data_IF_531173001838
#
_entry.id   IF_531173001838
#
_cell.length_a   1.000
_cell.length_b   1.000
_cell.length_c   1.000
_cell.angle_alpha   90.00
_cell.angle_beta   90.00
_cell.angle_gamma   90.00
#
_symmetry.space_group_name_H-M   'P 1'
#
loop_
_entity.id
_entity.type
_entity.pdbx_description
1 polymer ?
#
# COMPACT_ATOMS: atom_id res chain seq x y z
N UNK A 1 -16.35 7.99 -18.25
CA UNK A 1 -14.84 7.71 -18.68
C UNK A 1 -14.27 7.97 -17.49
N UNK A 2 -13.63 9.41 -17.24
CA UNK A 2 -13.07 9.38 -16.07
C UNK A 2 -13.13 8.28 -15.10
N UNK A 3 -13.99 8.07 -14.63
CA UNK A 3 -13.99 6.53 -13.66
C UNK A 3 -13.43 5.72 -13.93
N UNK A 4 -13.61 4.71 -15.46
CA UNK A 4 -13.00 3.40 -15.80
C UNK A 4 -11.49 4.19 -16.34
N UNK A 5 -10.86 5.48 -16.04
CA UNK A 5 -9.84 6.05 -16.06
C UNK A 5 -8.92 5.66 -14.83
N UNK A 6 -9.72 6.59 -14.62
CA UNK A 6 -9.31 6.57 -12.58
C UNK A 6 -8.66 5.20 -11.72
N UNK A 7 -10.00 4.16 -12.12
CA UNK A 7 -9.55 2.88 -11.81
C UNK A 7 -8.73 2.25 -12.60
N UNK A 8 -8.00 2.36 -13.78
CA UNK A 8 -7.07 2.27 -14.80
C UNK A 8 -5.43 2.70 -13.62
N UNK A 9 -5.41 4.17 -13.53
CA UNK A 9 -4.39 4.55 -12.61
C UNK A 9 -4.44 3.51 -11.44
N UNK A 10 -5.11 3.39 -10.64
CA UNK A 10 -5.21 2.90 -9.45
C UNK A 10 -4.47 1.32 -9.71
N UNK A 11 -5.08 1.01 -10.74
CA UNK A 11 -4.49 -0.52 -10.91
C UNK A 11 -3.07 -0.49 -11.25
N UNK A 12 -2.94 0.39 -12.40
CA UNK A 12 -1.32 0.70 -12.50
C UNK A 12 -0.29 0.65 -11.37
N UNK A 13 -0.99 1.64 -10.40
CA UNK A 13 -0.13 1.87 -8.89
C UNK A 13 0.21 1.07 -8.46
N UNK A 14 -0.65 0.07 -8.32
CA UNK A 14 -0.69 -1.01 -7.18
C UNK A 14 0.75 -2.11 -8.19
N UNK A 15 0.29 -2.21 -9.10
CA UNK A 15 0.83 -3.45 -10.32
C UNK A 15 2.45 -2.78 -10.53
N UNK A 16 2.71 -1.51 -10.48
CA UNK A 16 4.17 -0.89 -11.29
C UNK A 16 4.84 -0.39 -9.85
N UNK A 17 4.16 0.39 -8.71
CA UNK A 17 4.69 1.07 -7.89
C UNK A 17 4.80 0.11 -6.70
N UNK A 18 3.87 -0.35 -6.15
CA UNK A 18 3.67 -1.28 -4.87
C UNK A 18 4.21 -2.70 -5.24
N UNK A 19 3.54 -3.43 -6.04
CA UNK A 19 3.86 -4.61 -6.67
C UNK A 19 5.34 -4.87 -6.94
N UNK A 20 5.83 -3.85 -8.09
CA UNK A 20 7.56 -3.86 -8.75
C UNK A 20 8.19 -3.11 -8.49
N UNK A 21 7.98 -2.17 -7.25
CA UNK A 21 8.71 -1.39 -6.34
C UNK A 21 9.53 0.00 -7.83
N UNK A 22 8.38 0.23 -8.67
CA UNK A 22 9.12 1.12 -9.41
C UNK A 22 8.90 2.38 -8.69
N UNK A 23 9.68 3.15 -8.45
CA UNK A 23 9.44 4.19 -7.81
C UNK A 23 9.43 5.38 -8.60
N UNK A 24 10.36 5.43 -9.68
CA UNK A 24 10.37 6.33 -10.71
C UNK A 24 9.08 6.92 -11.66
N UNK A 25 8.02 5.87 -11.25
CA UNK A 25 6.82 6.27 -11.78
C UNK A 25 5.89 6.91 -10.55
N UNK A 26 6.70 7.63 -9.29
CA UNK A 26 5.79 7.62 -8.57
C UNK A 26 5.78 9.02 -8.62
N UNK A 27 6.35 10.01 -8.79
CA UNK A 27 6.07 11.53 -9.31
C UNK A 27 5.25 11.97 -10.37
N UNK A 28 5.08 10.69 -11.32
CA UNK A 28 4.27 10.60 -12.91
C UNK A 28 2.94 10.82 -12.21
N UNK A 29 3.05 9.73 -11.27
CA UNK A 29 1.10 9.34 -10.68
C UNK A 29 0.94 9.74 -9.65
N UNK A 30 1.34 10.63 -8.59
CA UNK A 30 1.24 11.37 -7.62
C UNK A 30 1.22 12.65 -7.70
N UNK A 31 0.49 13.47 -7.72
CA UNK A 31 0.34 15.30 -7.48
C UNK A 31 1.40 15.41 -6.45
N UNK A 32 2.46 16.92 -6.58
CA UNK A 32 3.56 17.02 -6.13
C UNK A 32 2.96 17.54 -4.42
N UNK A 33 1.41 18.15 -4.40
CA UNK A 33 0.66 18.11 -3.42
C UNK A 33 -0.18 16.97 -2.91
N UNK A 34 0.29 15.65 -2.98
CA UNK A 34 -0.26 14.55 -2.50
C UNK A 34 -0.77 14.64 -1.04
N UNK A 35 -1.93 14.22 -0.57
CA UNK A 35 -1.90 14.53 1.04
C UNK A 35 -2.46 12.57 1.36
N UNK A 36 -1.58 12.25 2.03
CA UNK A 36 -1.82 11.01 2.54
C UNK A 36 -2.64 11.21 3.96
N UNK A 37 -4.07 11.12 4.18
CA UNK A 37 -4.34 11.38 5.31
C UNK A 37 -4.22 10.17 6.66
N UNK A 38 -4.27 9.02 6.03
CA UNK A 38 -3.32 8.00 6.65
C UNK A 38 -2.32 7.55 6.84
N UNK A 39 -1.15 7.95 6.39
CA UNK A 39 0.06 7.91 6.28
C UNK A 39 0.54 6.79 8.12
N UNK A 40 1.64 5.88 7.85
CA UNK A 40 2.17 5.61 9.21
C UNK A 40 2.68 6.70 9.62
N UNK A 41 2.49 6.21 10.99
CA UNK A 41 3.24 7.68 11.91
C UNK A 41 4.69 8.39 11.67
N UNK A 42 4.94 9.32 11.84
CA UNK A 42 6.36 9.62 11.13
C UNK A 42 6.38 9.61 10.23
N UNK A 43 6.20 8.84 9.01
CA UNK A 43 5.78 9.23 7.50
C UNK A 43 5.65 10.59 7.06
N UNK A 44 6.61 11.19 6.21
CA UNK A 44 6.30 12.22 5.52
C UNK A 44 4.97 11.99 4.41
N UNK A 45 4.55 13.39 4.15
CA UNK A 45 3.58 13.19 3.45
C UNK A 45 4.28 13.22 1.80
N UNK A 46 2.73 13.01 0.72
CA UNK A 46 3.37 13.51 -0.55
C UNK A 46 3.88 12.38 -1.12
N UNK A 47 4.58 12.36 -2.23
CA UNK A 47 5.52 11.59 -3.36
C UNK A 47 6.48 10.47 -2.70
N UNK A 48 7.55 11.63 -1.31
CA UNK A 48 8.29 11.34 -1.08
C UNK A 48 7.95 9.98 0.00
N UNK A 49 6.56 10.55 0.32
CA UNK A 49 6.57 9.36 1.45
C UNK A 49 5.83 8.42 0.68
N UNK A 50 5.24 8.52 -0.36
CA UNK A 50 4.88 7.01 -1.26
C UNK A 50 6.55 6.26 -1.02
N UNK A 51 7.37 6.87 -1.86
CA UNK A 51 8.81 6.25 -1.90
C UNK A 51 9.40 5.80 -0.88
N UNK A 52 9.26 6.22 0.25
CA UNK A 52 9.92 5.64 1.84
C UNK A 52 8.85 4.81 1.75
N UNK A 53 8.02 4.43 1.94
CA UNK A 53 6.37 3.43 2.29
C UNK A 53 7.36 2.00 1.46
N UNK A 54 6.99 2.34 0.49
CA UNK A 54 7.54 1.58 -0.87
C UNK A 54 8.90 0.47 0.07
N UNK A 55 9.93 0.90 -0.17
CA UNK A 55 11.28 0.77 0.60
C UNK A 55 10.84 0.26 1.61
N UNK A 56 10.58 0.65 2.56
CA UNK A 56 10.42 -0.27 3.69
C UNK A 56 9.77 -1.20 4.05
N UNK A 57 8.59 -1.59 2.99
CA UNK A 57 7.82 -2.93 2.88
C UNK A 57 8.61 -3.62 1.92
N UNK A 58 9.33 -3.23 0.92
CA UNK A 58 10.39 -4.34 0.36
C UNK A 58 11.11 -4.76 1.06
N UNK A 59 12.10 -3.57 2.48
CA UNK A 59 12.90 -4.63 3.04
C UNK A 59 12.67 -5.15 4.20
N UNK A 60 11.21 -5.07 4.43
CA UNK A 60 10.74 -6.14 5.24
C UNK A 60 10.13 -7.54 4.81
N UNK A 61 9.31 -7.19 3.52
CA UNK A 61 8.92 -8.23 3.16
C UNK A 61 9.35 -8.46 1.48
N UNK A 62 10.83 -8.97 1.22
CA UNK A 62 11.28 -8.88 -0.37
C UNK A 62 10.26 -9.73 -1.09
N UNK A 63 9.62 -10.06 -1.22
CA UNK A 63 8.17 -10.77 -1.86
C UNK A 63 6.93 -9.91 -1.77
N UNK A 64 6.97 -8.73 -1.23
CA UNK A 64 6.15 -8.00 -0.90
C UNK A 64 5.30 -7.62 -1.97
N UNK A 65 3.89 -7.83 -1.61
CA UNK A 65 2.52 -7.84 -2.72
C UNK A 65 1.25 -7.64 -2.62
N UNK A 66 0.56 -6.71 -3.39
CA UNK A 66 -1.09 -6.14 -3.10
C UNK A 66 -1.90 -6.21 -4.14
N UNK A 67 -2.54 -7.45 -4.07
CA UNK A 67 -3.76 -7.78 -4.84
C UNK A 67 -4.79 -7.33 -4.47
N UNK A 68 -5.49 -6.18 -5.62
CA UNK A 68 -6.85 -5.86 -5.44
C UNK A 68 -7.78 -6.51 -5.80
N UNK A 69 -8.69 -7.05 -4.69
CA UNK A 69 -10.03 -7.96 -4.98
C UNK A 69 -11.42 -7.45 -5.39
N UNK A 70 -11.20 -6.06 -5.05
CA UNK A 70 -12.09 -5.14 -5.26
C UNK A 70 -11.98 -3.83 -5.96
N UNK A 71 -12.51 -3.48 -6.51
CA UNK A 71 -11.89 -1.96 -7.14
C UNK A 71 -13.33 -1.21 -7.78
N UNK A 72 -13.67 0.12 -7.57
CA UNK A 72 -14.82 0.47 -7.94
C UNK A 72 -14.68 1.84 -7.80
N UNK A 73 -15.35 2.83 -8.96
CA UNK A 73 -15.64 4.42 -8.74
C UNK A 73 -16.53 5.03 -8.41
N UNK A 74 -16.68 6.58 -8.14
CA UNK A 74 -17.68 7.24 -8.44
C UNK A 74 -17.05 8.52 -8.33
N UNK A 75 -17.38 9.18 -9.47
CA UNK A 75 -16.79 10.58 -10.16
C UNK A 75 -15.01 10.31 -9.92
N UNK A 76 -14.94 11.29 -9.16
CA UNK A 76 -13.19 11.47 -8.89
C UNK A 76 -12.50 10.51 -7.87
N UNK A 77 -13.05 9.56 -7.54
CA UNK A 77 -12.79 8.96 -6.14
C UNK A 77 -12.92 7.50 -6.77
N UNK A 78 -11.64 6.30 -6.43
CA UNK A 78 -11.76 4.94 -6.46
C UNK A 78 -11.62 4.47 -4.75
N UNK A 79 -12.57 3.37 -5.03
CA UNK A 79 -12.53 2.40 -3.83
C UNK A 79 -11.53 1.61 -4.04
N UNK A 80 -10.81 0.74 -3.23
CA UNK A 80 -10.06 -0.48 -3.80
C UNK A 80 -10.28 -1.39 -2.02
N UNK A 81 -10.42 -2.58 -2.30
CA UNK A 81 -10.60 -3.92 -1.18
C UNK A 81 -8.88 -4.80 -1.67
N UNK A 82 -7.90 -4.42 -0.89
CA UNK A 82 -6.86 -4.83 -1.05
C UNK A 82 -6.13 -6.09 -0.41
N UNK A 83 -5.53 -6.99 -0.62
CA UNK A 83 -4.78 -8.13 0.31
C UNK A 83 -3.34 -7.30 -0.08
N UNK A 84 -2.98 -7.13 1.31
CA UNK A 84 -1.31 -7.02 1.43
C UNK A 84 -0.65 -8.10 1.95
N UNK A 85 0.30 -8.65 1.54
CA UNK A 85 1.20 -10.13 1.60
C UNK A 85 2.68 -10.23 1.68
N UNK A 86 3.02 -10.81 2.64
CA UNK A 86 4.62 -11.37 1.78
C UNK A 86 5.18 -12.19 3.26
N UNK A 87 6.36 -12.49 2.72
CA UNK A 87 7.35 -13.15 3.92
C UNK A 87 7.93 -12.32 4.62
N UNK A 88 7.65 -12.04 5.98
CA UNK A 88 8.38 -11.04 6.83
C UNK A 88 9.89 -11.63 7.79
N UNK A 89 10.68 -11.09 6.80
CA UNK A 89 12.03 -12.05 6.67
C UNK A 89 13.08 -10.58 7.24
N UNK A 90 12.35 -9.85 7.53
CA UNK A 90 13.06 -8.41 8.49
C UNK A 90 12.36 -7.94 9.44
N UNK A 91 13.12 -7.32 10.26
CA UNK A 91 11.72 -6.45 11.49
C UNK A 91 11.33 -5.60 11.17
N UNK A 92 9.56 -5.49 11.37
CA UNK A 92 8.88 -4.24 10.82
C UNK A 92 8.20 -4.09 12.08
N UNK A 93 7.56 -2.72 11.88
CA UNK A 93 6.58 -2.52 13.47
C UNK A 93 7.28 -2.89 14.58
N UNK A 94 8.70 -2.55 15.11
CA UNK A 94 9.54 -2.95 16.33
C UNK A 94 9.42 -4.77 16.62
N UNK A 95 8.77 -5.66 15.85
CA UNK A 95 8.31 -7.17 15.56
C UNK A 95 10.03 -7.74 14.89
N UNK A 96 10.74 -8.74 15.72
CA UNK A 96 12.03 -9.03 14.86
C UNK A 96 10.94 -9.99 14.05
N UNK A 97 12.13 -10.54 12.73
CA UNK A 97 11.48 -11.36 11.61
C UNK A 97 10.80 -12.76 12.32
N UNK A 98 10.10 -12.75 12.04
CA UNK A 98 9.16 -14.20 12.40
C UNK A 98 9.59 -15.38 11.10
N UNK A 99 9.80 -14.63 9.68
CA UNK A 99 10.03 -15.74 8.83
C UNK A 99 8.69 -16.44 7.87
N UNK A 100 7.36 -16.01 8.77
CA UNK A 100 5.88 -16.16 8.49
C UNK A 100 5.36 -15.56 7.00
N UNK A 101 4.75 -16.13 6.18
CA UNK A 101 4.06 -15.48 5.24
C UNK A 101 2.92 -14.74 5.93
N UNK A 102 2.85 -13.64 6.26
CA UNK A 102 1.94 -12.79 6.33
C UNK A 102 0.71 -12.29 5.58
N UNK A 103 -0.46 -12.08 5.84
CA UNK A 103 -1.41 -10.91 5.03
C UNK A 103 -2.44 -10.12 5.73
N UNK A 104 -2.51 -8.99 5.29
CA UNK A 104 -3.64 -8.13 5.72
C UNK A 104 -4.66 -7.41 4.84
N UNK A 105 -6.02 -7.32 5.38
CA UNK A 105 -6.90 -6.79 4.42
C UNK A 105 -6.60 -4.93 4.64
N UNK A 106 -6.87 -4.61 3.74
CA UNK A 106 -7.02 -3.09 3.83
C UNK A 106 -8.26 -2.65 2.85
N UNK A 107 -8.45 -1.59 2.75
CA UNK A 107 -9.60 -0.71 2.26
C UNK A 107 -8.76 0.51 1.98
N UNK A 108 -9.13 0.94 0.68
CA UNK A 108 -8.67 2.41 0.66
C UNK A 108 -9.30 3.05 -0.76
N UNK A 109 -9.48 4.83 -0.10
CA UNK A 109 -10.25 5.60 -0.98
C UNK A 109 -9.24 6.50 -1.92
N UNK A 110 -8.87 6.49 -2.95
CA UNK A 110 -7.93 7.71 -3.43
C UNK A 110 -9.00 8.53 -4.98
N UNK A 111 -8.76 9.57 -4.23
CA UNK A 111 -9.14 10.95 -5.29
C UNK A 111 -8.16 10.91 -5.98
N UNK A 112 -8.28 10.96 -7.17
CA UNK A 112 -7.83 11.68 -8.54
C UNK A 112 -8.25 12.84 -8.99
N UNK A 113 -7.03 13.73 -9.58
CA UNK A 113 -7.49 14.93 -9.94
C UNK A 113 -6.21 15.26 -11.08
N UNK A 114 -6.88 15.39 -12.25
CA UNK A 114 -5.92 15.56 -13.34
C UNK A 114 -4.99 14.06 -13.85
N UNK A 115 -5.49 12.86 -13.81
CA UNK A 115 -5.13 11.66 -13.80
C UNK A 115 -3.54 11.40 -13.04
N UNK A 116 -3.99 12.02 -11.44
CA UNK A 116 -2.66 11.32 -10.34
C UNK A 116 -3.54 11.81 -9.12
N UNK A 117 -2.71 10.56 -8.26
CA UNK A 117 -3.34 10.54 -6.61
C UNK A 117 -3.33 11.82 -6.04
N UNK A 118 -4.29 12.96 -5.64
CA UNK A 118 -4.41 13.96 -5.13
C UNK A 118 -4.89 13.29 -3.14
N UNK A 119 -5.72 12.66 -3.29
CA UNK A 119 -5.89 12.09 -1.55
C UNK A 119 -5.92 10.51 -1.40
N UNK A 120 -5.73 10.53 -0.47
CA UNK A 120 -5.62 8.99 0.28
C UNK A 120 -6.09 8.86 1.65
N UNK A 121 -7.41 7.73 1.75
CA UNK A 121 -7.64 7.62 3.19
C UNK A 121 -7.76 5.87 2.89
N UNK A 122 -6.76 5.14 4.03
CA UNK A 122 -6.60 3.83 4.04
C UNK A 122 -7.34 3.46 5.75
N UNK A 123 -7.48 2.24 5.82
CA UNK A 123 -8.01 1.20 6.78
C UNK A 123 -7.26 0.19 6.38
N UNK A 124 -6.40 -0.55 7.59
CA UNK A 124 -5.37 -1.74 7.46
C UNK A 124 -5.92 -2.95 8.61
N UNK A 125 -6.13 -3.45 9.08
CA UNK A 125 -6.13 -4.35 9.59
C UNK A 125 -4.86 -4.84 10.60
N UNK A 126 -4.39 -4.10 11.00
CA UNK A 126 -2.80 -3.99 11.70
C UNK A 126 -2.96 -5.06 12.61
N UNK A 127 -3.47 -4.98 13.33
CA UNK A 127 -4.14 -5.70 14.67
C UNK A 127 -3.75 -7.47 14.01
N UNK A 128 -4.19 -7.74 13.11
CA UNK A 128 -4.20 -9.21 12.35
C UNK A 128 -3.11 -9.32 12.55
N UNK A 129 -2.68 -8.46 11.36
CA UNK A 129 -1.01 -8.58 10.64
C UNK A 129 0.20 -8.84 11.90
N UNK A 130 -0.08 -7.78 13.20
CA UNK A 130 0.80 -7.66 14.21
C UNK A 130 0.69 -8.82 14.79
N UNK A 131 -0.58 -9.19 15.10
CA UNK A 131 -0.76 -10.72 15.65
C UNK A 131 0.03 -11.98 15.06
N UNK A 132 -0.24 -11.89 13.60
CA UNK A 132 0.92 -12.64 12.82
C UNK A 132 1.99 -12.82 12.56
N UNK A 133 2.79 -11.86 12.95
CA UNK A 133 4.03 -11.42 13.25
C UNK A 133 4.69 -12.37 14.29
N UNK A 134 3.75 -11.57 15.44
CA UNK A 134 4.43 -11.85 16.75
C UNK A 134 4.20 -13.08 17.26
N UNK A 135 3.10 -14.18 16.63
CA UNK A 135 2.97 -15.44 17.31
C UNK A 135 4.08 -16.39 16.95
N UNK A 136 4.40 -16.80 18.42
CA UNK A 136 5.18 -17.84 17.87
C UNK A 136 5.28 -18.69 16.63
N UNK A 137 6.37 -19.40 16.59
CA UNK A 137 6.69 -20.21 15.32
C UNK A 137 5.69 -21.21 15.98
N UNK A 138 5.23 -21.95 15.25
CA UNK A 138 4.49 -23.81 15.22
C UNK A 138 5.43 -24.40 14.96
N UNK A 139 6.35 -24.47 15.19
CA UNK A 139 7.57 -25.41 15.01
C UNK A 139 7.53 -26.16 16.06
N UNK A 140 6.68 -26.46 16.45
CA UNK A 140 6.77 -27.13 17.08
C UNK A 140 7.33 -28.16 16.85
#
# INVERSE_FOLDING_TARGET
>A
MAEAENIAIVRRTYDEVFNRGNLDLVDAIFAPNFKNHTAPPGMQDGPGGVKALVTMLFAAFPDDRHDIEDIFASGDRVAARVRHHGTHARPFMGLPASGRHVSQEQMHIVRLEGGRWAEHWGVRDDLSFRQQMASPEQGG
#
